data_IF_194868343070
#
_entry.id   IF_194868343070
#
_cell.length_a   1.000
_cell.length_b   1.000
_cell.length_c   1.000
_cell.angle_alpha   90.00
_cell.angle_beta   90.00
_cell.angle_gamma   90.00
#
_symmetry.space_group_name_H-M   'P 1'
#
loop_
_entity.id
_entity.type
_entity.pdbx_description
1 polymer ?
#
# COMPACT_ATOMS: atom_id res chain seq x y z
N UNK A 1 -15.12 46.99 52.53
CA UNK A 1 -15.11 45.67 51.55
C UNK A 1 -16.10 45.99 50.57
N UNK A 2 -16.00 46.01 49.10
CA UNK A 2 -16.69 45.67 47.88
C UNK A 2 -15.76 45.09 47.04
N UNK A 3 -15.61 43.92 46.97
CA UNK A 3 -14.86 43.06 46.00
C UNK A 3 -15.96 42.96 44.63
N UNK A 4 -15.60 43.55 43.43
CA UNK A 4 -15.71 43.41 41.91
C UNK A 4 -15.31 42.52 41.47
N UNK A 5 -16.19 41.15 41.11
CA UNK A 5 -15.49 39.97 40.72
C UNK A 5 -15.66 40.44 39.21
N UNK A 6 -14.22 40.23 38.51
CA UNK A 6 -14.40 40.24 36.94
C UNK A 6 -14.59 39.06 36.83
N UNK A 7 -15.23 38.60 36.25
CA UNK A 7 -15.38 37.00 34.97
C UNK A 7 -14.66 37.05 34.32
N UNK A 8 -13.65 36.72 34.18
CA UNK A 8 -12.47 36.46 33.31
C UNK A 8 -13.18 35.04 31.93
N UNK A 9 -13.63 35.43 31.22
CA UNK A 9 -14.24 34.67 30.22
C UNK A 9 -13.24 33.82 29.41
N UNK A 10 -12.36 33.33 30.06
CA UNK A 10 -11.23 32.04 29.44
C UNK A 10 -12.35 30.83 28.67
N UNK A 11 -12.06 30.71 27.75
CA UNK A 11 -13.19 29.40 26.94
C UNK A 11 -13.00 29.90 25.29
N UNK A 12 -11.57 29.72 24.99
CA UNK A 12 -11.70 29.05 23.48
C UNK A 12 -11.66 27.65 23.28
N UNK A 13 -12.99 27.08 22.77
CA UNK A 13 -13.54 25.99 23.11
C UNK A 13 -12.49 25.56 21.71
N UNK A 14 -11.55 24.97 22.40
CA UNK A 14 -10.66 23.82 21.01
C UNK A 14 -11.74 22.69 20.47
N UNK A 15 -13.18 22.99 20.89
CA UNK A 15 -14.00 21.86 20.50
C UNK A 15 -14.47 21.96 18.99
N UNK A 16 -14.04 22.78 18.32
CA UNK A 16 -14.99 23.20 17.04
C UNK A 16 -14.36 23.76 15.83
N UNK A 17 -13.03 23.04 15.77
CA UNK A 17 -12.55 22.25 14.51
C UNK A 17 -12.38 21.08 14.23
N UNK A 18 -13.73 20.23 14.54
CA UNK A 18 -14.13 19.06 13.69
C UNK A 18 -14.55 18.97 12.27
N UNK A 19 -13.45 19.21 11.28
CA UNK A 19 -14.17 19.13 9.57
C UNK A 19 -15.02 17.98 9.76
N UNK A 20 -15.84 17.36 10.40
CA UNK A 20 -16.61 16.05 10.22
C UNK A 20 -17.80 15.90 10.99
N UNK A 21 -19.12 15.84 10.69
CA UNK A 21 -20.25 15.70 11.34
C UNK A 21 -20.18 14.72 12.27
N UNK A 22 -21.27 14.97 13.18
CA UNK A 22 -20.98 14.28 14.46
C UNK A 22 -21.50 12.54 14.12
N UNK A 23 -22.37 12.52 13.25
CA UNK A 23 -22.88 11.23 12.39
C UNK A 23 -21.53 10.89 11.80
N UNK A 24 -20.82 11.41 11.43
CA UNK A 24 -19.23 10.78 10.65
C UNK A 24 -18.64 10.33 11.91
N UNK A 25 -18.44 10.99 13.20
CA UNK A 25 -17.80 10.72 13.76
C UNK A 25 -18.31 9.36 14.64
N UNK A 26 -19.40 9.06 15.02
CA UNK A 26 -20.09 8.11 15.55
C UNK A 26 -20.08 6.99 14.02
N UNK A 27 -20.11 7.30 12.82
CA UNK A 27 -19.99 5.96 12.15
C UNK A 27 -17.98 5.48 11.98
N UNK A 28 -17.71 6.35 12.21
CA UNK A 28 -16.22 6.00 12.13
C UNK A 28 -15.31 5.30 13.44
N UNK A 29 -16.14 5.87 14.38
CA UNK A 29 -16.12 5.33 15.73
C UNK A 29 -16.61 3.94 15.89
N UNK A 30 -17.78 3.53 15.45
CA UNK A 30 -18.29 2.54 14.97
C UNK A 30 -17.02 1.27 14.18
N UNK A 31 -17.16 2.09 12.50
CA UNK A 31 -16.02 0.70 12.29
C UNK A 31 -14.98 0.92 13.03
N UNK A 32 -13.96 1.46 13.26
CA UNK A 32 -12.70 1.45 13.78
C UNK A 32 -12.82 0.28 15.04
N UNK A 33 -14.02 0.45 16.10
CA UNK A 33 -14.41 -0.72 16.84
C UNK A 33 -14.00 -1.90 16.56
N UNK A 34 -14.41 -2.54 15.47
CA UNK A 34 -14.99 -3.79 14.50
C UNK A 34 -13.74 -4.37 14.57
N UNK A 35 -13.87 -5.89 14.68
CA UNK A 35 -12.20 -6.49 14.68
C UNK A 35 -12.37 -7.57 13.16
N UNK A 36 -11.14 -7.57 12.41
CA UNK A 36 -11.02 -7.85 10.99
C UNK A 36 -11.26 -9.42 11.16
N UNK A 37 -12.22 -9.74 9.94
CA UNK A 37 -12.56 -10.79 9.57
C UNK A 37 -11.41 -12.07 9.70
N UNK A 38 -11.66 -13.48 9.18
CA UNK A 38 -10.43 -13.99 9.08
C UNK A 38 -9.66 -14.59 7.54
N UNK A 39 -10.69 -13.26 6.47
CA UNK A 39 -10.18 -12.93 5.32
C UNK A 39 -9.12 -11.79 5.32
N UNK A 40 -8.71 -11.47 5.65
CA UNK A 40 -7.71 -10.06 6.07
C UNK A 40 -6.45 -10.61 7.17
N UNK A 41 -6.83 -11.50 7.77
CA UNK A 41 -5.82 -11.82 8.12
C UNK A 41 -4.72 -13.45 8.12
N UNK A 42 -3.38 -12.74 8.16
CA UNK A 42 -2.39 -14.88 7.56
C UNK A 42 -1.67 -14.41 8.86
N UNK A 43 -0.96 -15.71 8.73
CA UNK A 43 -0.08 -16.23 9.74
C UNK A 43 1.41 -16.41 9.10
N UNK A 44 2.35 -16.04 9.41
CA UNK A 44 3.87 -17.01 9.45
C UNK A 44 4.69 -17.58 10.50
N UNK A 45 5.24 -18.22 9.97
CA UNK A 45 6.67 -18.81 11.32
C UNK A 45 7.08 -17.58 11.88
N UNK A 46 7.05 -17.80 12.99
CA UNK A 46 7.94 -16.94 14.15
C UNK A 46 9.12 -17.53 14.68
N UNK A 47 10.32 -16.32 14.69
CA UNK A 47 11.27 -16.28 14.96
C UNK A 47 11.83 -17.39 15.75
N UNK A 48 13.01 -18.60 15.68
CA UNK A 48 13.08 -19.41 16.73
C UNK A 48 12.10 -20.47 16.67
N UNK A 49 11.25 -20.83 15.75
CA UNK A 49 10.02 -21.57 16.11
C UNK A 49 9.18 -21.42 17.20
N UNK A 50 8.60 -20.11 17.58
CA UNK A 50 7.99 -19.49 18.94
C UNK A 50 6.60 -19.66 18.33
N UNK A 51 6.01 -20.56 17.43
CA UNK A 51 5.05 -20.50 17.20
C UNK A 51 4.68 -19.39 15.78
N UNK A 52 3.34 -19.67 15.31
CA UNK A 52 2.66 -18.93 14.37
C UNK A 52 2.36 -17.34 15.15
N UNK A 53 3.22 -16.26 13.79
CA UNK A 53 2.72 -15.05 13.99
C UNK A 53 1.58 -14.03 13.14
N UNK A 54 0.54 -13.91 13.45
CA UNK A 54 -0.64 -13.58 13.21
C UNK A 54 -0.36 -11.66 12.65
N UNK A 55 -0.74 -11.34 11.59
CA UNK A 55 -0.21 -10.32 10.72
C UNK A 55 -1.27 -9.59 9.69
N UNK A 56 -1.51 -8.55 8.77
CA UNK A 56 -2.15 -8.22 8.02
C UNK A 56 -1.24 -7.54 6.86
N UNK A 57 -1.37 -7.97 5.78
CA UNK A 57 -1.10 -7.47 4.67
C UNK A 57 -0.94 -6.02 4.88
N UNK A 58 0.41 -5.08 3.86
CA UNK A 58 0.10 -3.89 3.99
C UNK A 58 -0.94 -3.13 3.22
N UNK A 59 -1.43 -3.58 1.45
CA UNK A 59 -2.06 -3.72 0.69
C UNK A 59 -3.65 -3.63 1.41
N UNK A 60 -4.10 -4.57 1.92
CA UNK A 60 -5.05 -4.96 2.97
C UNK A 60 -5.38 -3.12 3.95
N UNK A 61 -4.47 -3.44 4.45
CA UNK A 61 -4.25 -2.36 5.23
C UNK A 61 -4.43 -0.43 4.87
N UNK A 62 -4.34 -0.79 3.31
CA UNK A 62 -4.41 0.57 2.48
C UNK A 62 -5.63 0.68 2.09
N UNK A 63 -6.59 -0.44 1.87
CA UNK A 63 -7.76 -1.02 1.51
C UNK A 63 -8.95 -0.17 2.41
N UNK A 64 -8.45 -1.04 3.63
CA UNK A 64 -9.72 -0.98 4.91
C UNK A 64 -9.63 0.36 5.41
N UNK A 65 -7.91 1.43 5.01
CA UNK A 65 -8.13 2.76 6.09
C UNK A 65 -9.20 3.68 4.50
N UNK A 66 -8.77 3.46 3.30
CA UNK A 66 -9.90 3.74 2.04
C UNK A 66 -10.79 3.58 2.30
N UNK A 67 -11.67 2.22 2.67
CA UNK A 67 -13.06 2.26 3.23
C UNK A 67 -13.26 3.06 4.48
N UNK A 68 -12.84 2.97 5.34
CA UNK A 68 -13.12 3.69 6.66
C UNK A 68 -13.00 5.50 6.72
N UNK A 69 -11.89 5.83 6.37
CA UNK A 69 -11.55 7.24 6.28
C UNK A 69 -12.40 7.52 4.94
N UNK A 70 -12.16 7.06 3.61
CA UNK A 70 -11.99 7.75 2.97
C UNK A 70 -10.64 7.67 1.61
N UNK A 71 -10.62 7.79 0.01
CA UNK A 71 -9.81 7.80 -0.48
C UNK A 71 -8.66 9.26 0.01
N UNK A 72 -9.35 10.61 0.62
CA UNK A 72 -8.72 11.75 0.15
C UNK A 72 -9.20 11.99 2.22
N UNK A 73 -9.16 10.75 3.33
CA UNK A 73 -9.65 10.82 4.50
C UNK A 73 -8.54 10.84 5.49
N UNK A 74 -7.07 10.37 4.54
CA UNK A 74 -5.58 10.11 5.29
C UNK A 74 -5.48 10.43 4.37
N UNK A 75 -4.02 10.51 4.84
CA UNK A 75 -2.57 10.56 3.96
C UNK A 75 -1.36 9.86 5.18
N UNK A 76 -0.58 9.41 4.31
CA UNK A 76 0.92 8.95 4.62
C UNK A 76 2.43 9.04 4.78
N UNK A 77 3.21 9.70 5.08
CA UNK A 77 4.30 10.49 5.27
C UNK A 77 5.74 9.64 6.11
N UNK A 78 6.58 9.67 4.77
CA UNK A 78 7.87 8.75 5.36
C UNK A 78 8.70 10.20 5.93
N UNK A 79 8.77 10.29 7.29
CA UNK A 79 9.72 11.32 8.16
C UNK A 79 10.90 11.10 7.69
N UNK A 80 11.60 9.99 8.12
CA UNK A 80 12.69 9.34 7.77
C UNK A 80 12.97 7.94 7.58
N UNK A 81 14.36 7.46 6.84
CA UNK A 81 14.62 6.28 6.93
C UNK A 81 16.26 6.54 6.75
N UNK A 82 16.43 5.29 7.33
CA UNK A 82 17.64 5.15 8.57
C UNK A 82 18.60 3.25 8.01
N UNK A 83 19.91 3.03 7.52
CA UNK A 83 20.24 2.06 7.66
C UNK A 83 20.48 1.93 8.83
N UNK A 84 20.43 1.00 9.71
CA UNK A 84 21.03 0.42 11.25
C UNK A 84 21.94 -0.37 11.02
N UNK A 85 22.07 -0.92 10.01
CA UNK A 85 23.26 -1.91 9.81
C UNK A 85 23.64 -2.67 8.23
N UNK A 86 24.56 -2.34 7.60
CA UNK A 86 25.16 -2.96 6.36
C UNK A 86 26.31 -3.72 6.82
N UNK A 87 26.30 -5.19 6.67
CA UNK A 87 27.55 -6.10 7.03
C UNK A 87 27.52 -6.60 5.34
N UNK A 88 28.93 -6.69 5.42
CA UNK A 88 29.56 -7.64 3.74
C UNK A 88 29.97 -8.81 4.31
N UNK A 89 29.41 -9.78 3.80
CA UNK A 89 29.85 -11.55 4.41
C UNK A 89 30.42 -11.45 3.50
N UNK A 90 30.98 -13.39 2.93
CA UNK A 90 31.96 -14.01 2.05
C UNK A 90 30.79 -13.89 0.65
N UNK A 91 31.55 -13.69 -0.37
CA UNK A 91 30.63 -14.09 -1.61
C UNK A 91 29.76 -13.09 -2.34
N UNK A 92 30.38 -12.08 -1.75
CA UNK A 92 29.30 -10.73 -1.98
C UNK A 92 27.82 -10.71 -1.24
N UNK A 93 27.76 -11.36 -0.25
CA UNK A 93 26.69 -11.59 0.34
C UNK A 93 26.48 -10.23 1.57
N UNK A 94 25.08 -9.96 1.41
CA UNK A 94 24.87 -8.73 2.46
C UNK A 94 24.20 -9.03 3.44
N UNK A 95 23.81 -8.73 4.95
CA UNK A 95 22.86 -8.30 6.01
C UNK A 95 22.51 -7.20 6.59
N UNK A 96 21.18 -6.98 5.97
CA UNK A 96 20.99 -5.31 5.96
C UNK A 96 19.77 -4.97 6.62
N UNK A 97 19.74 -4.13 7.97
CA UNK A 97 18.74 -3.48 8.42
C UNK A 97 18.33 -2.02 8.17
N UNK A 98 17.36 -1.67 8.12
CA UNK A 98 16.87 -0.37 7.81
C UNK A 98 15.82 0.00 8.58
N UNK A 99 15.60 0.94 9.33
CA UNK A 99 14.24 1.76 10.55
C UNK A 99 13.58 3.15 9.15
N UNK A 100 12.15 2.68 9.51
CA UNK A 100 11.71 3.95 8.99
C UNK A 100 10.32 4.20 9.92
N UNK A 101 10.67 5.83 10.05
CA UNK A 101 9.31 6.47 10.96
C UNK A 101 8.65 7.31 9.81
N UNK A 102 7.06 6.38 9.81
CA UNK A 102 6.02 7.16 9.09
C UNK A 102 5.20 7.65 10.28
N UNK A 103 4.60 9.05 9.55
CA UNK A 103 3.10 9.62 9.70
C UNK A 103 1.68 9.12 8.95
N UNK A 104 0.95 8.84 9.85
CA UNK A 104 -0.41 8.72 9.23
C UNK A 104 -0.85 9.88 10.05
N UNK A 105 -1.75 10.87 8.68
CA UNK A 105 -2.87 11.50 9.10
C UNK A 105 -3.94 11.76 8.59
N UNK A 106 -5.15 12.16 9.73
CA UNK A 106 -6.25 12.09 8.80
C UNK A 106 -6.69 13.46 8.73
N UNK A 107 -7.53 13.66 7.64
CA UNK A 107 -8.09 15.09 7.40
C UNK A 107 -8.58 16.35 8.70
N UNK A 108 -8.71 16.06 9.40
CA UNK A 108 -8.66 16.68 10.55
C UNK A 108 -7.04 17.25 10.84
N UNK A 109 -6.31 16.41 10.78
CA UNK A 109 -5.00 16.94 11.80
C UNK A 109 -4.52 16.12 12.19
N UNK A 110 -5.30 14.86 12.84
CA UNK A 110 -5.14 13.90 14.26
C UNK A 110 -4.42 12.92 13.26
N UNK A 111 -3.11 12.83 13.74
CA UNK A 111 -1.67 11.75 13.36
C UNK A 111 -1.42 10.74 14.27
N UNK A 112 -0.90 9.55 13.77
CA UNK A 112 0.12 8.93 14.79
C UNK A 112 1.59 8.55 14.05
N UNK A 113 2.41 8.44 14.96
CA UNK A 113 3.74 7.98 14.22
C UNK A 113 4.13 6.94 14.97
N UNK A 114 4.79 5.95 13.84
CA UNK A 114 5.18 4.60 14.48
C UNK A 114 6.99 4.47 14.01
N UNK A 115 7.27 3.56 14.20
CA UNK A 115 9.15 2.97 13.62
C UNK A 115 8.43 1.88 12.97
N UNK A 116 9.03 1.30 11.50
CA UNK A 116 8.63 0.15 11.00
C UNK A 116 10.34 -0.65 11.19
N UNK A 117 10.43 -2.29 10.51
CA UNK A 117 12.17 -2.10 10.44
C UNK A 117 11.68 -2.82 8.89
N UNK A 118 12.70 -3.27 8.48
CA UNK A 118 12.72 -4.04 7.26
C UNK A 118 14.34 -4.69 7.27
N UNK A 119 14.69 -5.92 7.36
CA UNK A 119 15.32 -7.01 7.36
C UNK A 119 15.48 -7.57 6.02
N UNK A 120 16.97 -8.11 6.00
CA UNK A 120 17.96 -8.86 5.11
C UNK A 120 18.80 -9.90 5.23
N UNK A 121 18.80 -10.98 5.72
CA UNK A 121 20.09 -11.81 5.77
C UNK A 121 20.47 -12.55 4.70
N UNK A 122 21.75 -12.64 4.28
CA UNK A 122 22.56 -13.38 3.09
C UNK A 122 22.23 -12.77 2.27
N UNK A 123 21.53 -11.61 1.88
CA UNK A 123 21.08 -11.02 0.20
C UNK A 123 21.98 -11.62 -0.71
N UNK A 124 21.09 -11.47 -2.11
CA UNK A 124 22.62 -11.87 -3.17
C UNK A 124 22.41 -9.89 -3.35
N UNK A 125 23.87 -9.49 -3.49
CA UNK A 125 24.09 -7.84 -3.95
C UNK A 125 23.27 -6.69 -3.19
N UNK A 126 24.26 -5.64 -3.03
CA UNK A 126 24.12 -4.65 -2.11
C UNK A 126 22.75 -3.56 -2.60
N UNK A 127 22.05 -3.78 -3.80
CA UNK A 127 21.37 -2.59 -4.09
C UNK A 127 19.80 -3.57 -4.19
N UNK A 128 20.07 -4.87 -4.28
CA UNK A 128 18.48 -5.71 -3.93
C UNK A 128 18.36 -5.74 -2.48
N UNK A 129 19.24 -5.75 -1.49
CA UNK A 129 18.97 -5.96 0.02
C UNK A 129 18.74 -4.22 0.39
N UNK A 130 19.34 -3.57 -0.38
CA UNK A 130 18.68 -1.94 0.32
C UNK A 130 17.38 -1.66 -0.06
N UNK A 131 16.78 -2.15 -1.39
CA UNK A 131 15.82 -2.10 -2.13
C UNK A 131 14.64 -2.64 -0.89
N UNK A 132 14.75 -3.85 -0.92
CA UNK A 132 13.80 -4.72 0.37
C UNK A 132 14.00 -4.00 1.34
N UNK A 133 14.36 -3.73 2.50
CA UNK A 133 14.76 -3.42 3.89
C UNK A 133 14.08 -1.96 3.71
N UNK A 134 14.54 -1.13 2.94
CA UNK A 134 13.58 0.12 2.98
C UNK A 134 12.13 0.07 2.50
N UNK A 135 11.80 -0.68 1.70
CA UNK A 135 10.19 -1.20 1.30
C UNK A 135 9.62 -1.32 2.41
N UNK A 136 10.39 -2.72 3.18
CA UNK A 136 9.59 -3.20 4.44
C UNK A 136 9.46 -2.35 5.59
N UNK A 137 10.63 -1.85 5.71
CA UNK A 137 10.86 -0.29 6.85
C UNK A 137 9.38 0.46 6.92
N UNK A 138 9.33 0.56 5.61
CA UNK A 138 8.32 1.70 5.42
C UNK A 138 6.95 1.61 5.39
N UNK A 139 6.82 0.20 4.89
CA UNK A 139 5.46 -0.82 5.04
C UNK A 139 5.20 -0.89 6.44
N UNK A 140 5.73 -1.45 7.25
CA UNK A 140 5.47 -2.05 8.42
C UNK A 140 5.50 -0.69 9.15
N UNK A 141 6.36 0.37 9.56
CA UNK A 141 6.49 1.99 9.78
C UNK A 141 4.47 2.23 9.99
N UNK A 142 4.05 2.18 8.51
CA UNK A 142 2.28 2.52 8.13
C UNK A 142 1.61 1.43 8.54
N UNK A 143 2.02 0.09 8.84
CA UNK A 143 0.66 -0.61 9.38
C UNK A 143 0.66 -0.34 10.56
N UNK A 144 1.86 -0.10 11.28
CA UNK A 144 2.26 0.46 12.99
C UNK A 144 1.28 1.30 13.29
N UNK A 145 1.67 2.86 12.66
CA UNK A 145 0.76 3.97 12.30
C UNK A 145 -0.82 3.81 12.46
N UNK A 146 -0.96 3.10 11.60
CA UNK A 146 -2.23 2.67 10.82
C UNK A 146 -2.97 1.95 12.25
N UNK A 147 -2.86 1.08 12.95
CA UNK A 147 -3.27 0.52 14.27
C UNK A 147 -3.56 1.24 15.24
N UNK A 148 -3.08 2.54 15.34
CA UNK A 148 -3.47 3.73 16.79
C UNK A 148 -4.87 3.61 16.35
N UNK A 149 -5.55 3.70 15.35
CA UNK A 149 -6.64 4.57 15.00
C UNK A 149 -7.95 3.56 15.66
N UNK A 150 -7.60 1.78 15.47
CA UNK A 150 -8.17 1.26 15.94
C UNK A 150 -8.17 -0.14 15.43
N UNK A 151 -9.41 -1.53 16.18
CA UNK A 151 -8.92 -2.54 15.85
C UNK A 151 -9.20 -3.30 14.52
N UNK A 152 -9.94 -2.20 13.72
CA UNK A 152 -10.25 -2.65 11.92
C UNK A 152 -9.50 -1.94 11.31
N UNK A 153 -8.33 -0.96 11.88
CA UNK A 153 -7.31 -0.71 11.22
C UNK A 153 -5.69 -1.99 11.46
N UNK A 154 -5.97 -2.77 12.17
CA UNK A 154 -5.01 -4.04 13.23
C UNK A 154 -5.05 -3.95 13.91
N UNK A 155 -5.42 -2.95 15.40
CA UNK A 155 -5.04 -3.51 16.47
C UNK A 155 -5.34 -4.87 16.84
N UNK A 156 -6.28 -4.87 16.71
CA UNK A 156 -7.09 -6.53 16.94
C UNK A 156 -6.11 -7.96 16.74
N UNK A 157 -5.06 -7.88 15.85
CA UNK A 157 -3.77 -8.80 15.54
C UNK A 157 -2.64 -8.99 16.98
N UNK A 158 -2.78 -8.00 17.65
CA UNK A 158 -1.80 -7.68 18.75
C UNK A 158 -2.54 -8.42 19.88
N UNK A 159 -4.17 -8.93 19.95
CA UNK A 159 -4.78 -9.44 20.76
C UNK A 159 -4.54 -11.17 20.84
N UNK A 160 -3.79 -11.68 22.00
CA UNK A 160 -3.44 -13.55 21.76
C UNK A 160 -4.61 -13.91 21.47
N UNK A 161 -6.02 -13.11 22.41
CA UNK A 161 -7.55 -14.23 22.44
C UNK A 161 -8.30 -14.16 20.69
N UNK A 162 -7.89 -13.22 20.40
CA UNK A 162 -8.59 -12.62 19.11
C UNK A 162 -7.76 -13.67 17.87
N UNK A 163 -6.15 -13.79 18.13
CA UNK A 163 -5.80 -14.52 16.83
C UNK A 163 -5.90 -15.81 17.11
N UNK A 164 -6.32 -16.20 18.29
CA UNK A 164 -6.55 -17.55 18.50
C UNK A 164 -7.89 -18.31 17.70
N UNK A 165 -8.98 -17.21 18.04
CA UNK A 165 -10.26 -17.43 17.67
C UNK A 165 -10.58 -17.39 16.35
N UNK A 166 -10.07 -16.49 15.66
CA UNK A 166 -9.67 -15.80 14.19
C UNK A 166 -9.61 -17.13 13.46
N UNK A 167 -8.58 -17.77 13.79
CA UNK A 167 -7.97 -18.73 13.03
C UNK A 167 -8.51 -20.17 12.93
N UNK A 168 -9.83 -19.91 13.81
CA UNK A 168 -10.54 -21.58 13.52
C UNK A 168 -11.77 -21.15 12.42
N UNK A 169 -11.87 -19.60 12.30
CA UNK A 169 -12.74 -19.71 11.16
C UNK A 169 -12.72 -19.85 9.56
N UNK A 170 -13.35 -20.17 8.86
CA UNK A 170 -13.31 -20.55 7.05
C UNK A 170 -12.63 -19.00 6.47
N UNK A 171 -11.67 -19.00 5.81
CA UNK A 171 -11.71 -17.83 4.90
C UNK A 171 -12.41 -18.40 4.14
N UNK A 172 -13.40 -17.18 3.98
CA UNK A 172 -14.68 -17.02 2.72
C UNK A 172 -13.54 -16.18 1.78
N UNK A 173 -14.34 -16.91 0.18
CA UNK A 173 -13.05 -16.50 -0.77
C UNK A 173 -13.62 -14.66 -0.73
N UNK A 174 -12.90 -13.44 -0.87
CA UNK A 174 -13.24 -11.98 -0.98
C UNK A 174 -14.10 -11.98 -2.24
N UNK A 175 -15.33 -11.79 -1.72
CA UNK A 175 -16.72 -11.58 -2.98
C UNK A 175 -15.79 -10.25 -3.36
N UNK A 176 -15.57 -10.21 -4.32
CA UNK A 176 -15.42 -8.67 -5.38
C UNK A 176 -14.60 -9.04 -6.46
N UNK A 177 -14.05 -10.53 -7.29
CA UNK A 177 -13.09 -10.60 -8.39
C UNK A 177 -14.18 -10.63 -9.10
N UNK A 178 -14.62 -9.25 -9.77
CA UNK A 178 -15.22 -9.47 -10.74
C UNK A 178 -14.02 -8.74 -12.00
N UNK A 179 -14.40 -10.02 -12.90
CA UNK A 179 -12.91 -9.63 -13.81
C UNK A 179 -13.27 -8.18 -15.02
N UNK A 180 -14.84 -8.49 -15.51
CA UNK A 180 -15.21 -7.17 -16.07
C UNK A 180 -15.09 -6.06 -16.16
N UNK A 181 -14.59 -5.59 -14.48
CA UNK A 181 -14.32 -3.88 -14.13
C UNK A 181 -12.42 -4.05 -14.05
N UNK A 182 -11.81 -4.66 -14.29
CA UNK A 182 -10.25 -4.58 -14.52
C UNK A 182 -10.32 -3.33 -16.24
N UNK A 183 -10.78 -2.09 -15.71
CA UNK A 183 -10.08 -1.30 -16.57
C UNK A 183 -8.42 -1.35 -16.66
N UNK A 184 -8.15 -1.84 -17.90
CA UNK A 184 -7.02 -2.13 -18.34
C UNK A 184 -6.81 0.04 -18.40
N UNK A 185 -6.09 0.03 -17.95
CA UNK A 185 -5.40 1.52 -17.45
C UNK A 185 -5.70 2.64 -18.10
N UNK A 186 -6.83 3.59 -17.41
CA UNK A 186 -7.63 4.51 -18.18
C UNK A 186 -5.90 5.36 -19.21
N UNK A 187 -6.61 5.59 -20.45
CA UNK A 187 -5.42 5.66 -21.23
C UNK A 187 -5.82 6.99 -21.48
N UNK A 188 -4.35 7.78 -21.28
CA UNK A 188 -4.83 9.53 -21.14
C UNK A 188 -4.39 9.70 -22.70
N UNK A 189 -5.55 10.08 -23.53
CA UNK A 189 -4.58 10.42 -24.77
C UNK A 189 -5.08 12.05 -24.79
N UNK A 190 -3.64 12.93 -25.33
CA UNK A 190 -3.62 14.51 -25.71
C UNK A 190 -4.17 14.34 -26.97
N UNK A 191 -5.27 14.11 -26.96
CA UNK A 191 -5.69 15.01 -28.72
C UNK A 191 -4.66 15.87 -29.72
N UNK A 192 -5.27 16.01 -30.65
CA UNK A 192 -4.46 17.54 -31.58
C UNK A 192 -4.61 18.64 -30.91
N UNK A 193 -6.05 18.57 -30.43
CA UNK A 193 -6.00 20.18 -29.97
C UNK A 193 -6.17 20.44 -28.73
N UNK A 194 -4.91 19.74 -28.02
CA UNK A 194 -4.04 20.17 -26.19
C UNK A 194 -5.62 19.21 -25.62
N UNK A 195 -6.94 19.04 -25.86
CA UNK A 195 -7.46 18.59 -24.58
C UNK A 195 -7.35 16.87 -24.37
N UNK A 196 -7.23 16.58 -23.03
CA UNK A 196 -6.95 15.05 -22.54
C UNK A 196 -8.38 14.68 -22.72
N UNK A 197 -8.68 13.50 -23.77
CA UNK A 197 -10.14 12.53 -23.33
C UNK A 197 -9.93 11.36 -22.75
N UNK A 198 -10.38 10.65 -22.02
CA UNK A 198 -10.51 9.65 -21.72
C UNK A 198 -10.84 8.49 -22.94
N UNK A 199 -10.48 7.80 -23.50
CA UNK A 199 -10.43 7.04 -24.52
C UNK A 199 -10.53 5.50 -24.09
N UNK A 200 -12.06 4.35 -24.07
CA UNK A 200 -12.20 3.70 -23.65
C UNK A 200 -11.66 2.17 -24.79
N UNK A 201 -11.04 1.38 -24.76
CA UNK A 201 -10.10 0.33 -25.71
C UNK A 201 -11.49 -0.01 -27.10
N UNK A 202 -12.23 0.22 -26.74
CA UNK A 202 -13.51 -0.25 -28.29
C UNK A 202 -13.37 0.65 -28.76
N UNK A 203 -12.74 1.96 -28.98
CA UNK A 203 -12.96 2.85 -30.52
C UNK A 203 -11.54 2.80 -31.21
N UNK A 204 -10.26 1.95 -30.30
CA UNK A 204 -9.04 1.93 -31.26
C UNK A 204 -8.99 0.69 -32.46
N UNK A 205 -10.04 -0.61 -32.32
CA UNK A 205 -10.10 -1.05 -33.63
C UNK A 205 -10.89 -0.71 -34.73
N UNK A 206 -11.29 0.38 -34.98
CA UNK A 206 -11.87 0.96 -35.95
C UNK A 206 -10.72 2.30 -36.54
N UNK A 207 -9.85 2.57 -36.48
CA UNK A 207 -8.87 3.32 -36.50
C UNK A 207 -7.61 2.82 -36.68
N UNK A 208 -7.12 1.65 -35.67
CA UNK A 208 -5.56 1.57 -35.46
C UNK A 208 -6.06 0.21 -37.11
N UNK A 209 -6.51 -0.20 -37.59
CA UNK A 209 -6.67 -0.94 -39.00
C UNK A 209 -6.26 -0.09 -40.51
N UNK A 210 -6.15 1.19 -40.51
CA UNK A 210 -5.84 1.71 -41.44
C UNK A 210 -4.48 2.30 -41.71
N UNK A 211 -3.62 1.97 -40.49
CA UNK A 211 -2.56 2.36 -40.13
C UNK A 211 -1.10 1.67 -40.25
N UNK A 212 -1.47 0.12 -40.49
CA UNK A 212 -0.50 -0.57 -40.05
C UNK A 212 -0.50 -2.11 -41.24
N UNK A 213 -1.06 -1.53 -42.10
CA UNK A 213 -1.36 -2.38 -43.58
C UNK A 213 -0.67 -2.12 -44.76
N UNK A 214 0.23 -0.80 -44.96
CA UNK A 214 0.94 -0.40 -45.79
C UNK A 214 2.66 0.03 -45.73
N UNK A 215 3.66 -1.31 -45.01
CA UNK A 215 4.67 -0.96 -44.88
C UNK A 215 5.20 -2.00 -44.37
N UNK A 216 5.23 -3.32 -45.35
CA UNK A 216 5.76 -4.69 -45.16
C UNK A 216 5.99 -5.28 -45.98
N UNK A 217 5.56 -4.99 -47.14
CA UNK A 217 5.92 -5.64 -48.48
C UNK A 217 7.24 -5.29 -49.33
N UNK A 218 8.63 -5.54 -49.55
CA UNK A 218 9.81 -5.83 -50.58
C UNK A 218 10.72 -6.18 -49.72
N UNK A 219 11.64 -7.59 -49.91
CA UNK A 219 12.62 -8.23 -50.47
C UNK A 219 12.46 -9.45 -50.21
N UNK A 220 12.96 -9.53 -51.50
CA UNK A 220 13.27 -11.19 -51.82
C UNK A 220 14.14 -11.69 -51.75
N UNK A 221 14.63 -13.18 -51.23
CA UNK A 221 15.75 -14.20 -51.30
C UNK A 221 16.04 -14.46 -52.64
N UNK A 222 17.74 -13.54 -53.64
CA UNK A 222 17.89 -15.05 -54.30
C UNK A 222 19.03 -16.19 -54.21
N UNK A 223 18.49 -17.05 -54.50
CA UNK A 223 18.74 -18.54 -54.25
C UNK A 223 20.04 -18.41 -55.03
N UNK A 224 21.17 -19.28 -55.42
CA UNK A 224 22.54 -18.98 -56.07
C UNK A 224 23.06 -20.31 -55.31
N UNK A 225 23.04 -21.20 -56.70
CA UNK A 225 23.55 -22.73 -56.49
C UNK A 225 25.17 -22.63 -56.77
N UNK A 226 25.78 -23.76 -55.66
CA UNK A 226 26.80 -24.10 -56.10
C UNK A 226 27.40 -25.43 -57.02
N UNK A 227 28.16 -25.03 -57.54
CA UNK A 227 28.72 -26.39 -58.72
C UNK A 227 29.49 -27.48 -58.05
N UNK A 228 29.30 -28.47 -57.83
CA UNK A 228 30.16 -29.58 -57.63
C UNK A 228 31.88 -30.25 -57.56
N UNK A 229 32.51 -30.37 -56.83
CA UNK A 229 33.99 -31.06 -56.90
C UNK A 229 34.29 -32.09 -57.54
N UNK A 230 35.12 -31.99 -58.31
CA UNK A 230 36.29 -32.67 -59.07
C UNK A 230 37.47 -32.19 -59.36
N UNK A 231 38.74 -33.00 -59.31
CA UNK A 231 39.49 -34.63 -59.01
C UNK A 231 40.25 -33.92 -57.64
#
# INVERSE_FOLDING_TARGET
MHGSNSSFGGGNSLADASWDSPERIDRLQSLLSQRLGPEYVAQRPGPGGAGKLTYVEGWRLINIANEVFGFNGWSSQVISIQIDFCDQLDGNRFNVCASAIVRVTLRDGVFHEDVGTGSIDNARGKAAAFDKCKKEAVTDAMKRALRNFGNATGNCVYDKRYCAEVMKHKKEPVRNFHTSVMGRVLTFVVGASGRVVVSSTAERLRLCKCFWFQHLTTSSPTTTTRPPCQR
#
